data_IF_517331178024
#
_entry.id   IF_517331178024
#
_cell.length_a   1.000
_cell.length_b   1.000
_cell.length_c   1.000
_cell.angle_alpha   90.00
_cell.angle_beta   90.00
_cell.angle_gamma   90.00
#
_symmetry.space_group_name_H-M   'P 1'
#
loop_
_entity.id
_entity.type
_entity.pdbx_description
1 polymer ?
#
# COMPACT_ATOMS: atom_id res chain seq x y z
N UNK A 1 -14.15 18.62 16.59
CA UNK A 1 -12.49 18.14 16.15
C UNK A 1 -12.30 17.39 15.67
N UNK A 2 -12.69 17.30 14.01
CA UNK A 2 -12.92 16.68 13.21
C UNK A 2 -11.80 16.26 11.99
N UNK A 3 -10.90 17.49 11.84
CA UNK A 3 -9.62 17.60 11.26
C UNK A 3 -8.62 16.73 11.25
N UNK A 4 -8.08 16.58 12.30
CA UNK A 4 -6.97 15.85 12.40
C UNK A 4 -7.15 14.67 11.95
N UNK A 5 -7.64 13.73 12.32
CA UNK A 5 -8.38 12.21 11.54
C UNK A 5 -8.74 12.04 10.05
N UNK A 6 -9.55 13.32 9.44
CA UNK A 6 -9.33 13.32 8.36
C UNK A 6 -7.78 13.46 7.74
N UNK A 7 -7.25 14.13 8.25
CA UNK A 7 -6.18 14.30 7.32
C UNK A 7 -4.98 13.40 7.80
N UNK A 8 -4.97 12.69 9.30
CA UNK A 8 -4.34 11.00 8.81
C UNK A 8 -4.77 10.72 7.83
N UNK A 9 -6.30 10.31 7.76
CA UNK A 9 -6.96 8.74 6.59
C UNK A 9 -6.18 9.45 5.15
N UNK A 10 -6.17 10.63 4.80
CA UNK A 10 -5.59 11.20 3.51
C UNK A 10 -5.02 11.07 3.38
N UNK A 11 -3.87 11.34 4.58
CA UNK A 11 -1.96 11.02 4.62
C UNK A 11 -1.52 9.41 4.10
N UNK A 12 -1.99 8.55 4.96
CA UNK A 12 -2.23 7.45 4.85
C UNK A 12 -2.32 6.58 3.44
N UNK A 13 -3.65 7.05 3.04
CA UNK A 13 -4.49 6.73 2.00
C UNK A 13 -3.40 6.95 0.17
N UNK A 14 -2.96 8.14 0.72
CA UNK A 14 -1.56 9.21 -0.16
C UNK A 14 -0.33 7.85 -0.48
N UNK A 15 -0.27 7.46 1.06
CA UNK A 15 0.78 6.61 0.82
C UNK A 15 0.92 5.22 0.50
N UNK A 16 -0.22 4.59 0.94
CA UNK A 16 -0.78 3.26 0.30
C UNK A 16 -0.68 3.10 -0.93
N UNK A 17 -1.06 4.47 -2.08
CA UNK A 17 -1.29 4.75 -3.86
C UNK A 17 0.01 4.34 -3.76
N UNK A 18 1.06 5.09 -3.03
CA UNK A 18 2.66 5.44 -3.59
C UNK A 18 2.82 4.17 -3.25
N UNK A 19 3.04 3.15 -2.47
CA UNK A 19 3.31 1.76 -2.48
C UNK A 19 3.12 1.16 -3.34
N UNK A 20 1.54 1.07 -3.65
CA UNK A 20 0.91 0.50 -4.55
C UNK A 20 2.05 0.64 -6.19
N UNK A 21 2.23 2.03 -6.07
CA UNK A 21 2.74 1.85 -7.41
C UNK A 21 4.40 1.20 -7.64
N UNK A 22 4.88 1.37 -6.18
CA UNK A 22 6.09 0.60 -6.14
C UNK A 22 6.19 -0.81 -5.96
N UNK A 23 5.10 -1.32 -5.84
CA UNK A 23 4.73 -2.77 -5.84
C UNK A 23 4.63 -3.05 -7.53
N UNK A 24 4.04 -2.54 -8.55
CA UNK A 24 3.61 -2.33 -9.76
C UNK A 24 5.06 -2.08 -10.90
N UNK A 25 6.06 -1.32 -10.22
CA UNK A 25 7.39 -0.78 -10.76
C UNK A 25 8.18 -2.16 -10.38
N UNK A 26 8.15 -2.52 -9.43
CA UNK A 26 8.75 -4.25 -9.32
C UNK A 26 8.52 -5.17 -10.10
N UNK A 27 6.92 -5.62 -10.35
CA UNK A 27 6.80 -6.25 -10.82
C UNK A 27 6.71 -6.43 -12.62
N UNK A 28 7.03 -4.98 -12.74
CA UNK A 28 7.26 -4.64 -14.39
C UNK A 28 8.81 -4.31 -14.18
N UNK A 29 9.71 -4.71 -13.16
CA UNK A 29 10.79 -4.74 -13.19
C UNK A 29 11.37 -6.54 -13.76
N UNK A 30 10.77 -6.92 -12.81
CA UNK A 30 11.09 -8.40 -13.04
C UNK A 30 10.58 -9.10 -14.13
N UNK A 31 9.05 -8.77 -14.78
CA UNK A 31 8.56 -9.19 -16.42
C UNK A 31 9.85 -8.47 -17.51
N UNK A 32 10.24 -7.89 -17.19
CA UNK A 32 11.07 -7.12 -18.15
C UNK A 32 12.53 -7.58 -17.82
N UNK A 33 13.07 -8.23 -16.66
CA UNK A 33 14.48 -8.62 -16.92
C UNK A 33 14.08 -10.10 -17.40
N UNK A 34 13.31 -10.87 -17.05
CA UNK A 34 13.40 -12.18 -17.68
C UNK A 34 12.87 -12.04 -19.09
N UNK A 35 12.35 -11.01 -19.91
CA UNK A 35 11.72 -10.62 -21.03
C UNK A 35 13.37 -10.96 -21.94
N UNK A 36 14.23 -9.86 -21.14
CA UNK A 36 15.69 -9.40 -21.49
C UNK A 36 16.19 -10.83 -21.91
N UNK A 37 15.98 -11.84 -20.42
CA UNK A 37 17.23 -13.16 -20.42
C UNK A 37 16.66 -13.82 -21.17
N UNK A 38 15.71 -14.50 -21.85
CA UNK A 38 14.76 -14.67 -22.36
C UNK A 38 15.25 -14.66 -24.04
N UNK A 39 15.24 -13.40 -24.28
CA UNK A 39 15.80 -12.69 -26.07
C UNK A 39 17.17 -13.15 -25.97
N UNK A 40 17.75 -12.84 -24.74
CA UNK A 40 19.72 -13.01 -24.80
C UNK A 40 20.08 -14.90 -25.03
N UNK A 41 19.40 -15.33 -24.09
CA UNK A 41 19.33 -16.26 -24.14
C UNK A 41 19.16 -17.50 -25.56
N UNK A 42 17.64 -16.81 -26.12
CA UNK A 42 17.56 -17.46 -27.24
C UNK A 42 18.40 -17.29 -28.52
N UNK A 43 19.11 -16.15 -28.68
CA UNK A 43 20.62 -16.55 -29.54
C UNK A 43 21.74 -16.55 -29.02
N UNK A 44 22.38 -16.92 -27.31
CA UNK A 44 23.21 -17.41 -27.08
C UNK A 44 23.78 -18.42 -27.67
N UNK A 45 24.96 -18.30 -28.32
CA UNK A 45 26.00 -19.37 -29.16
C UNK A 45 26.55 -19.66 -28.08
N UNK A 46 27.29 -18.84 -27.00
CA UNK A 46 28.31 -18.78 -26.20
C UNK A 46 28.17 -19.05 -24.10
N UNK A 47 28.51 -20.60 -24.31
CA UNK A 47 28.28 -20.84 -22.75
C UNK A 47 28.54 -20.19 -21.45
N UNK A 48 29.84 -19.31 -21.47
CA UNK A 48 30.66 -18.22 -20.30
C UNK A 48 29.73 -17.28 -20.38
N UNK A 49 29.29 -16.47 -21.66
CA UNK A 49 28.52 -15.39 -21.48
C UNK A 49 26.86 -15.21 -21.02
N UNK A 50 26.80 -17.02 -21.53
CA UNK A 50 25.49 -16.91 -20.75
C UNK A 50 25.76 -17.01 -19.37
N UNK A 51 26.36 -17.76 -18.68
CA UNK A 51 26.55 -18.05 -17.15
C UNK A 51 26.80 -16.83 -16.62
N UNK A 52 27.88 -15.80 -17.11
CA UNK A 52 27.46 -14.65 -16.47
C UNK A 52 26.31 -13.53 -16.35
N UNK A 53 25.65 -13.64 -18.17
CA UNK A 53 24.39 -12.76 -18.04
C UNK A 53 23.28 -13.63 -17.30
N UNK A 54 23.45 -14.64 -16.74
CA UNK A 54 22.28 -15.86 -15.84
C UNK A 54 22.85 -15.03 -14.47
N UNK A 55 23.63 -15.45 -14.25
CA UNK A 55 23.81 -14.57 -12.71
C UNK A 55 23.68 -12.97 -12.18
N UNK A 56 23.85 -12.41 -13.37
CA UNK A 56 23.40 -10.70 -13.46
C UNK A 56 22.05 -10.53 -13.21
N UNK A 57 21.52 -11.30 -14.30
CA UNK A 57 19.78 -11.44 -14.50
C UNK A 57 19.17 -12.25 -12.62
N UNK A 58 19.74 -13.43 -12.45
CA UNK A 58 19.47 -13.87 -11.10
C UNK A 58 19.45 -13.07 -9.54
N UNK A 59 20.87 -12.25 -9.94
CA UNK A 59 20.70 -11.53 -8.45
C UNK A 59 19.72 -9.97 -9.00
N UNK A 60 19.45 -9.45 -10.04
CA UNK A 60 18.83 -8.27 -10.18
C UNK A 60 17.47 -9.13 -9.85
N UNK A 61 16.47 -10.09 -10.55
CA UNK A 61 15.45 -10.89 -9.70
C UNK A 61 15.19 -10.72 -8.31
N UNK A 62 16.46 -11.16 -7.59
CA UNK A 62 16.65 -11.59 -6.15
C UNK A 62 16.27 -10.09 -5.51
N UNK A 63 16.70 -9.07 -5.73
CA UNK A 63 17.14 -7.64 -5.39
C UNK A 63 15.83 -7.17 -5.55
N UNK A 64 15.26 -7.51 -6.81
CA UNK A 64 13.86 -6.79 -6.84
C UNK A 64 13.02 -7.23 -6.33
N UNK A 65 12.60 -8.74 -5.68
CA UNK A 65 11.68 -9.56 -5.24
C UNK A 65 11.78 -8.88 -4.11
N UNK A 66 13.21 -9.25 -2.96
CA UNK A 66 13.17 -8.54 -1.91
C UNK A 66 12.69 -7.19 -1.56
N UNK A 67 12.80 -6.32 -2.41
CA UNK A 67 12.42 -4.64 -2.58
C UNK A 67 10.51 -5.08 -2.81
N UNK A 68 10.49 -6.01 -3.66
CA UNK A 68 8.21 -6.23 -3.65
C UNK A 68 7.94 -6.61 -2.08
N UNK A 69 8.62 -7.37 -1.40
CA UNK A 69 8.29 -7.95 -0.67
C UNK A 69 8.25 -6.96 0.86
N UNK A 70 9.34 -6.60 0.51
CA UNK A 70 9.58 -5.28 1.60
C UNK A 70 8.38 -4.27 1.38
N UNK A 71 8.35 -3.92 0.00
CA UNK A 71 7.09 -2.61 -0.06
C UNK A 71 5.76 -3.26 0.29
N UNK A 72 5.21 -4.40 -0.26
CA UNK A 72 4.41 -5.04 0.50
C UNK A 72 3.74 -5.30 1.76
N UNK A 73 4.76 -5.36 2.22
CA UNK A 73 4.76 -5.79 3.85
C UNK A 73 4.83 -4.44 4.45
N UNK A 74 5.32 -3.13 3.88
CA UNK A 74 4.71 -1.46 4.17
C UNK A 74 3.13 -1.15 4.59
N UNK A 75 3.15 -1.43 2.81
CA UNK A 75 1.53 -1.62 1.84
C UNK A 75 0.78 -2.23 3.49
N UNK A 76 0.66 -2.90 3.82
CA UNK A 76 0.34 -3.83 4.54
C UNK A 76 0.29 -3.07 5.88
N UNK A 77 1.15 -3.09 6.45
CA UNK A 77 1.20 -2.22 8.18
C UNK A 77 0.42 -0.84 7.80
N UNK A 78 0.53 -0.13 6.45
CA UNK A 78 -0.02 1.29 6.29
C UNK A 78 -1.51 0.74 6.04
N UNK A 79 -2.48 -0.37 5.22
CA UNK A 79 -3.51 -0.74 5.42
C UNK A 79 -4.28 -0.72 7.12
N UNK A 80 -3.72 -1.79 7.43
CA UNK A 80 -4.16 -1.59 9.12
C UNK A 80 -3.81 -0.19 9.39
N UNK A 81 -2.79 0.52 9.39
CA UNK A 81 -3.22 2.18 10.37
C UNK A 81 -3.75 2.76 9.58
N UNK A 82 -4.73 2.71 8.51
CA UNK A 82 -5.47 3.11 7.87
C UNK A 82 -6.98 2.58 8.45
N UNK A 83 -7.11 1.57 8.73
CA UNK A 83 -8.49 0.77 9.19
C UNK A 83 -8.51 1.08 10.44
N UNK A 84 -7.78 0.96 11.28
CA UNK A 84 -7.97 2.04 12.38
C UNK A 84 -8.44 3.22 12.97
N UNK A 85 -8.10 4.21 11.96
CA UNK A 85 -7.42 5.76 12.33
C UNK A 85 -9.33 5.37 11.22
N UNK A 86 -10.23 5.39 10.27
CA UNK A 86 -11.30 4.62 9.80
C UNK A 86 -12.36 4.35 11.32
N UNK A 87 -11.78 3.12 11.86
CA UNK A 87 -12.62 2.86 13.02
C UNK A 87 -12.79 3.73 14.19
N UNK A 88 -11.43 4.91 14.33
CA UNK A 88 -11.78 6.10 15.23
C UNK A 88 -13.07 7.11 14.91
N UNK A 89 -12.64 7.51 13.57
CA UNK A 89 -14.05 8.27 12.90
C UNK A 89 -15.20 7.75 12.91
N UNK A 90 -15.18 6.92 12.55
CA UNK A 90 -16.35 6.15 12.94
C UNK A 90 -17.31 6.31 14.32
N UNK A 91 -16.52 6.10 15.71
CA UNK A 91 -16.22 5.88 16.75
C UNK A 91 -16.98 7.21 17.19
N UNK A 92 -15.53 8.46 16.85
CA UNK A 92 -16.52 9.99 17.06
C UNK A 92 -17.34 10.41 16.61
N UNK A 93 -18.25 9.87 15.11
CA UNK A 93 -19.64 10.32 14.38
C UNK A 93 -20.28 9.89 15.25
N UNK A 94 -20.81 8.37 15.89
CA UNK A 94 -21.52 7.90 16.80
C UNK A 94 -21.42 8.40 18.02
N UNK A 95 -20.47 8.97 18.64
CA UNK A 95 -20.57 9.84 20.29
C UNK A 95 -21.12 11.14 19.55
N UNK A 96 -20.71 11.87 18.97
CA UNK A 96 -21.58 12.97 18.47
C UNK A 96 -22.71 12.98 18.01
N UNK A 97 -23.24 12.03 17.81
CA UNK A 97 -24.59 11.65 17.02
C UNK A 97 -25.59 11.25 18.67
N UNK A 98 -24.81 10.86 19.21
CA UNK A 98 -25.65 10.01 20.99
C UNK A 98 -25.33 11.29 21.65
N UNK A 99 -24.70 11.95 22.12
CA UNK A 99 -24.64 13.43 22.18
C UNK A 99 -26.33 14.36 21.37
N UNK A 100 -26.41 14.14 20.84
CA UNK A 100 -27.59 15.21 20.08
C UNK A 100 -29.06 14.82 20.32
N UNK A 101 -29.25 13.32 20.27
CA UNK A 101 -30.20 12.82 20.35
C UNK A 101 -30.76 12.79 22.29
N UNK A 102 -29.67 13.28 23.17
CA UNK A 102 -29.55 13.13 24.47
C UNK A 102 -30.07 15.05 24.60
N UNK A 103 -29.74 15.80 23.81
CA UNK A 103 -30.59 17.31 24.57
C UNK A 103 -31.31 17.60 23.87
N UNK A 104 -32.64 16.57 23.20
CA UNK A 104 -33.90 17.38 22.62
C UNK A 104 -34.80 16.91 23.69
N UNK A 105 -34.93 16.83 24.70
CA UNK A 105 -36.02 16.92 25.72
C UNK A 105 -36.35 18.02 26.35
N UNK A 106 -36.59 18.93 25.50
CA UNK A 106 -37.75 20.17 25.87
C UNK A 106 -38.79 20.12 26.86
N UNK A 107 -38.45 20.88 27.56
CA UNK A 107 -39.21 21.20 28.61
C UNK A 107 -40.30 21.85 27.58
N UNK A 108 -41.87 21.04 27.54
CA UNK A 108 -42.81 22.41 27.14
C UNK A 108 -43.98 22.34 28.78
N UNK A 109 -43.59 23.00 29.57
CA UNK A 109 -44.66 23.35 30.11
C UNK A 109 -46.21 23.61 29.87
N UNK A 110 -46.89 22.68 30.08
CA UNK A 110 -48.22 22.88 30.05
C UNK A 110 -49.05 23.39 31.43
N UNK A 111 -49.78 24.44 31.20
CA UNK A 111 -50.55 25.16 32.60
C UNK A 111 -51.57 23.87 33.28
#
# INVERSE_FOLDING_TARGET
MSSSFEAQHSLISEEIQRLQRCEQYCLHGLAHQDQQFQTFAATSQNSSGYQEQFKKTEYAAMATTCTYLFVNNLKEQKMYELAEVEKRIQEQKMSETSLKVSGESGGYGFQ
#
